data_IF_995234625162
#
_entry.id   IF_995234625162
#
_cell.length_a   1.000
_cell.length_b   1.000
_cell.length_c   1.000
_cell.angle_alpha   90.00
_cell.angle_beta   90.00
_cell.angle_gamma   90.00
#
_symmetry.space_group_name_H-M   'P 1'
#
loop_
_entity.id
_entity.type
_entity.pdbx_description
1 polymer ?
#
# COMPACT_ATOMS: atom_id res chain seq x y z
N UNK A 1 62.95 -23.93 13.35
CA UNK A 1 63.22 -24.29 11.92
C UNK A 1 62.02 -23.44 11.01
N UNK A 2 62.55 -22.20 11.37
CA UNK A 2 62.09 -20.83 10.12
C UNK A 2 61.74 -21.08 8.96
N UNK A 3 60.84 -21.01 8.15
CA UNK A 3 60.74 -20.99 6.32
C UNK A 3 60.20 -19.61 6.40
N UNK A 4 61.21 -18.50 5.72
CA UNK A 4 60.63 -17.35 5.14
C UNK A 4 60.15 -17.90 4.03
N UNK A 5 58.95 -17.30 3.33
CA UNK A 5 58.61 -17.86 1.79
C UNK A 5 58.40 -15.96 1.52
N UNK A 6 58.99 -15.68 0.72
CA UNK A 6 59.25 -15.01 -0.39
C UNK A 6 58.01 -14.76 -1.73
N UNK A 7 57.78 -13.97 -1.47
CA UNK A 7 56.43 -13.21 -2.63
C UNK A 7 57.45 -12.29 -3.48
N UNK A 8 57.72 -12.85 -4.63
CA UNK A 8 57.62 -11.80 -5.85
C UNK A 8 56.49 -11.71 -6.41
N UNK A 9 55.67 -10.88 -6.75
CA UNK A 9 56.34 -9.65 -7.74
C UNK A 9 55.66 -9.69 -8.61
N UNK A 10 54.43 -9.44 -9.02
CA UNK A 10 53.39 -8.76 -9.92
C UNK A 10 53.02 -7.53 -10.34
N UNK A 11 53.59 -7.63 -12.14
CA UNK A 11 53.40 -6.58 -12.76
C UNK A 11 51.65 -5.92 -12.89
N UNK A 12 51.72 -4.65 -12.90
CA UNK A 12 50.41 -3.54 -13.38
C UNK A 12 50.36 -4.10 -14.71
N UNK A 13 49.36 -4.40 -15.23
CA UNK A 13 48.81 -4.78 -16.35
C UNK A 13 48.01 -3.39 -16.67
N UNK A 14 48.28 -2.33 -17.72
CA UNK A 14 47.55 -1.39 -18.66
C UNK A 14 46.35 -2.29 -19.23
N UNK A 15 45.34 -1.40 -18.26
CA UNK A 15 43.81 -1.78 -19.24
C UNK A 15 43.42 -0.10 -20.17
N UNK A 16 43.16 -0.82 -21.49
CA UNK A 16 43.00 -0.06 -22.37
C UNK A 16 41.33 0.46 -21.80
N UNK A 17 41.56 2.00 -22.17
CA UNK A 17 40.13 2.38 -21.95
C UNK A 17 39.39 2.77 -23.82
N UNK A 18 38.42 1.46 -23.61
CA UNK A 18 37.75 1.64 -24.65
C UNK A 18 36.69 2.91 -24.06
N UNK A 19 35.87 3.65 -25.40
CA UNK A 19 35.17 5.00 -24.88
C UNK A 19 33.98 4.06 -25.89
N UNK A 20 33.44 3.42 -24.79
CA UNK A 20 31.86 3.51 -25.08
C UNK A 20 30.90 4.69 -24.94
N UNK A 21 30.15 4.69 -26.61
CA UNK A 21 29.64 5.65 -26.57
C UNK A 21 27.99 5.42 -26.03
N UNK A 22 27.79 6.12 -25.14
CA UNK A 22 26.49 6.09 -24.65
C UNK A 22 25.40 6.40 -25.75
N UNK A 23 24.55 5.85 -26.02
CA UNK A 23 23.27 6.43 -26.52
C UNK A 23 22.21 7.09 -25.14
N UNK A 24 21.87 8.01 -25.13
CA UNK A 24 21.35 8.51 -23.88
C UNK A 24 19.59 8.33 -24.86
N UNK A 25 19.21 7.16 -24.21
CA UNK A 25 17.88 6.40 -24.75
C UNK A 25 17.39 7.63 -22.94
N UNK A 26 16.43 8.92 -23.22
CA UNK A 26 16.23 9.69 -22.45
C UNK A 26 14.57 8.84 -22.35
N UNK A 27 14.03 7.91 -21.71
CA UNK A 27 12.81 7.66 -22.13
C UNK A 27 12.20 7.99 -21.01
N UNK A 28 11.08 8.64 -21.03
CA UNK A 28 9.46 9.43 -20.73
C UNK A 28 9.16 8.57 -19.90
N UNK A 29 9.17 8.52 -18.22
CA UNK A 29 8.71 8.39 -17.64
C UNK A 29 8.00 9.06 -17.19
N UNK A 30 6.78 9.01 -17.96
CA UNK A 30 5.25 10.17 -17.24
C UNK A 30 5.30 9.14 -16.42
N UNK A 31 5.33 10.20 -14.61
CA UNK A 31 5.02 9.73 -13.51
C UNK A 31 3.33 10.27 -13.74
N UNK A 32 2.56 9.24 -13.83
CA UNK A 32 1.23 9.84 -13.59
C UNK A 32 0.71 10.10 -12.48
N UNK A 33 0.96 12.04 -12.31
CA UNK A 33 0.74 12.40 -10.83
C UNK A 33 -0.74 11.81 -10.32
N UNK A 34 -0.65 10.87 -9.22
CA UNK A 34 -1.71 10.36 -8.59
C UNK A 34 -2.37 12.10 -7.43
N UNK A 35 -2.04 13.30 -8.05
CA UNK A 35 -1.85 14.10 -7.17
C UNK A 35 -3.56 14.70 -6.92
N UNK A 36 -4.39 14.09 -7.25
CA UNK A 36 -5.96 14.27 -6.68
C UNK A 36 -6.30 13.98 -5.48
N UNK A 37 -5.48 13.50 -4.74
CA UNK A 37 -5.58 13.24 -2.88
C UNK A 37 -5.06 13.91 -2.03
N UNK A 38 -4.14 15.30 -2.86
CA UNK A 38 -3.52 16.40 -1.56
C UNK A 38 -4.79 17.79 -1.72
N UNK A 39 -5.50 17.56 -1.97
CA UNK A 39 -6.66 19.23 -2.40
C UNK A 39 -7.89 19.07 -1.19
N UNK A 40 -8.09 17.63 -0.87
CA UNK A 40 -9.39 16.97 -0.16
C UNK A 40 -8.86 17.44 1.55
N UNK A 41 -7.46 17.10 1.86
CA UNK A 41 -6.78 17.33 3.04
C UNK A 41 -6.72 18.71 3.68
N UNK A 42 -6.73 19.59 3.17
CA UNK A 42 -6.63 20.87 3.46
C UNK A 42 -8.37 21.44 4.53
N UNK A 43 -8.85 21.22 3.48
CA UNK A 43 -10.21 21.67 4.32
C UNK A 43 -10.89 20.97 4.75
N UNK A 44 -10.64 19.47 5.27
CA UNK A 44 -10.59 18.66 6.17
C UNK A 44 -10.51 18.57 7.44
N UNK A 45 -9.00 19.40 7.59
CA UNK A 45 -8.03 19.57 9.13
C UNK A 45 -8.81 20.52 9.97
N UNK A 46 -10.02 21.51 9.60
CA UNK A 46 -10.65 22.27 10.60
C UNK A 46 -11.57 22.00 11.37
N UNK A 47 -12.48 20.94 11.27
CA UNK A 47 -13.61 20.61 11.13
C UNK A 47 -13.17 19.13 12.46
N UNK A 48 -11.84 18.44 12.75
CA UNK A 48 -11.44 17.41 13.35
C UNK A 48 -10.70 17.41 14.48
N UNK A 49 -11.05 18.42 15.10
CA UNK A 49 -9.95 19.38 16.22
C UNK A 49 -10.69 18.75 17.48
N UNK A 50 -11.69 17.92 17.23
CA UNK A 50 -12.19 17.24 18.95
C UNK A 50 -12.71 16.23 18.23
N UNK A 51 -12.62 15.51 17.62
CA UNK A 51 -12.30 14.02 17.96
C UNK A 51 -11.43 13.37 18.67
N UNK A 52 -11.61 12.85 19.66
CA UNK A 52 -10.47 12.47 20.34
C UNK A 52 -9.58 11.41 19.36
N UNK A 53 -8.56 11.21 19.46
CA UNK A 53 -7.79 9.97 18.95
C UNK A 53 -8.27 9.02 19.41
N UNK A 54 -9.29 7.87 19.18
CA UNK A 54 -9.27 6.90 19.95
C UNK A 54 -8.33 6.19 19.91
N UNK A 55 -7.94 6.25 21.18
CA UNK A 55 -6.80 5.40 21.51
C UNK A 55 -7.63 3.91 20.70
N UNK A 56 -6.70 3.08 20.41
CA UNK A 56 -6.37 2.29 19.65
C UNK A 56 -6.03 1.18 20.61
N UNK A 57 -7.12 -0.07 20.81
CA UNK A 57 -6.51 -0.98 21.62
C UNK A 57 -5.01 -1.54 21.30
N UNK A 58 -4.79 -1.67 22.68
CA UNK A 58 -2.88 -2.28 22.49
C UNK A 58 -3.06 -3.69 22.09
N UNK A 59 -2.01 -3.55 20.70
CA UNK A 59 -1.63 -4.93 19.98
C UNK A 59 -1.72 -6.08 21.00
N UNK A 60 -2.32 -6.66 21.02
CA UNK A 60 -2.00 -8.09 21.90
C UNK A 60 -1.24 -9.30 20.86
N UNK A 61 0.05 -9.54 20.94
CA UNK A 61 0.64 -10.82 20.30
C UNK A 61 -0.01 -12.14 20.23
N UNK A 62 -0.26 -12.67 19.12
CA UNK A 62 -1.50 -13.71 19.03
C UNK A 62 -0.98 -15.12 18.60
N UNK A 63 1.03 -14.74 18.23
CA UNK A 63 1.72 -15.38 17.78
C UNK A 63 3.17 -15.27 17.61
N UNK A 64 3.88 -16.04 16.92
CA UNK A 64 5.55 -15.82 16.72
C UNK A 64 5.85 -16.17 15.68
N UNK A 65 6.58 -15.75 14.92
CA UNK A 65 6.95 -16.18 13.44
C UNK A 65 8.58 -15.77 13.28
N UNK A 66 8.88 -16.16 12.50
CA UNK A 66 10.47 -15.58 11.81
C UNK A 66 10.51 -14.60 11.49
N UNK A 67 11.02 -13.63 11.50
CA UNK A 67 11.35 -12.43 10.77
C UNK A 67 11.39 -12.60 9.39
N UNK A 68 11.89 -13.32 9.18
CA UNK A 68 12.79 -14.03 7.37
C UNK A 68 11.43 -14.27 6.16
N UNK A 69 9.96 -14.71 7.40
CA UNK A 69 9.19 -15.49 6.50
C UNK A 69 8.12 -14.52 6.42
N UNK A 70 8.38 -13.40 6.58
CA UNK A 70 7.42 -12.12 6.77
C UNK A 70 7.70 -11.33 5.86
N UNK A 71 7.17 -11.11 4.75
CA UNK A 71 7.06 -10.28 3.62
C UNK A 71 7.05 -8.87 3.78
N UNK A 72 7.57 -7.73 2.92
CA UNK A 72 7.09 -6.23 2.70
C UNK A 72 5.88 -6.33 1.90
N UNK A 73 4.97 -5.61 2.57
CA UNK A 73 3.24 -4.85 1.83
C UNK A 73 3.94 -4.08 1.13
N UNK A 74 5.00 -3.05 1.05
CA UNK A 74 4.92 -1.98 -0.09
C UNK A 74 6.64 -2.02 -0.60
N UNK A 75 6.68 -1.58 -1.65
CA UNK A 75 8.32 -1.35 -2.30
C UNK A 75 9.02 -0.34 -1.65
N UNK A 76 8.39 1.05 -1.23
CA UNK A 76 8.96 1.79 -0.08
C UNK A 76 8.62 1.67 0.89
N UNK A 77 9.48 2.21 1.85
CA UNK A 77 9.87 2.45 3.61
C UNK A 77 10.28 3.51 3.88
N UNK A 78 9.51 4.36 4.73
CA UNK A 78 10.70 5.57 4.92
C UNK A 78 11.69 5.23 6.41
N UNK A 79 12.77 6.17 6.08
CA UNK A 79 13.73 5.94 6.90
C UNK A 79 13.44 6.51 8.41
N UNK A 80 12.04 6.88 9.01
CA UNK A 80 11.84 7.14 9.85
C UNK A 80 10.63 6.61 10.54
N UNK A 81 10.61 6.61 11.94
CA UNK A 81 8.81 6.09 12.11
C UNK A 81 8.01 7.64 12.86
N UNK A 82 6.92 7.50 12.55
CA UNK A 82 6.12 8.41 12.71
C UNK A 82 5.91 9.44 13.96
N UNK A 83 6.66 8.90 14.97
CA UNK A 83 7.87 10.20 15.91
C UNK A 83 8.79 10.19 15.58
N UNK A 84 9.53 10.61 14.00
CA UNK A 84 10.59 11.26 14.12
C UNK A 84 11.80 10.82 14.06
N UNK A 85 11.72 9.45 15.17
CA UNK A 85 12.62 8.36 15.60
C UNK A 85 13.22 7.95 14.52
N UNK A 86 14.68 7.41 13.87
CA UNK A 86 15.65 7.25 12.18
C UNK A 86 15.05 5.61 12.87
N UNK A 87 15.06 4.87 11.80
CA UNK A 87 15.37 3.41 11.88
C UNK A 87 16.51 2.61 12.88
N UNK A 88 17.97 3.40 12.16
CA UNK A 88 18.94 2.82 13.07
C UNK A 88 18.72 2.89 14.79
N UNK A 89 18.41 4.02 15.11
CA UNK A 89 18.20 3.79 16.69
C UNK A 89 16.91 2.87 16.98
N UNK A 90 16.36 2.31 16.55
CA UNK A 90 15.22 1.26 16.55
C UNK A 90 16.17 -0.04 16.72
N UNK A 91 17.07 -0.26 15.77
CA UNK A 91 17.49 -1.40 15.65
C UNK A 91 18.70 -1.63 16.58
N UNK A 92 19.43 -0.66 17.00
CA UNK A 92 19.68 -0.71 18.34
C UNK A 92 19.46 -1.06 19.45
N UNK A 93 18.00 -1.17 19.60
CA UNK A 93 17.06 -1.01 21.19
C UNK A 93 16.88 -2.45 21.13
N UNK A 94 16.59 -3.01 19.85
CA UNK A 94 16.52 -4.44 19.75
C UNK A 94 17.11 -5.36 20.50
N UNK A 95 16.96 -6.10 21.61
CA UNK A 95 17.56 -6.75 22.54
C UNK A 95 17.07 -8.47 22.22
N UNK A 96 18.26 -8.82 21.27
CA UNK A 96 18.33 -10.40 21.44
C UNK A 96 18.59 -11.42 22.00
N UNK A 97 17.55 -12.13 23.15
CA UNK A 97 17.57 -12.74 24.10
C UNK A 97 17.55 -14.06 23.45
N UNK A 98 18.21 -15.10 24.38
CA UNK A 98 18.14 -16.70 24.22
C UNK A 98 16.40 -17.04 24.49
N UNK A 99 15.65 -18.09 23.42
CA UNK A 99 14.82 -18.42 23.06
C UNK A 99 14.74 -19.57 23.85
N UNK A 100 14.22 -19.48 25.26
CA UNK A 100 14.39 -20.93 26.42
C UNK A 100 12.89 -21.74 25.87
N UNK A 101 12.88 -22.00 25.01
CA UNK A 101 11.33 -23.02 24.44
C UNK A 101 11.55 -24.07 25.57
N UNK A 102 9.76 -23.92 26.21
CA UNK A 102 9.17 -24.62 27.51
C UNK A 102 8.92 -25.82 26.92
N UNK A 103 9.28 -26.64 25.26
CA UNK A 103 9.10 -27.61 25.10
C UNK A 103 10.05 -28.73 24.47
N UNK A 104 9.78 -29.64 24.65
CA UNK A 104 11.22 -30.96 24.53
C UNK A 104 11.72 -31.34 23.24
N UNK A 105 11.31 -30.01 22.16
CA UNK A 105 12.05 -30.29 20.70
C UNK A 105 13.53 -29.85 20.80
N UNK A 106 14.47 -31.07 20.68
CA UNK A 106 15.72 -30.62 20.59
C UNK A 106 16.09 -30.05 19.13
N UNK A 107 15.95 -28.96 18.57
CA UNK A 107 16.56 -28.63 17.30
C UNK A 107 17.86 -28.07 18.06
N UNK A 108 18.90 -28.64 17.23
CA UNK A 108 20.20 -28.58 17.36
C UNK A 108 21.03 -27.28 16.99
N UNK A 109 19.91 -26.32 16.85
CA UNK A 109 20.46 -24.61 16.57
C UNK A 109 19.98 -23.86 17.60
N UNK A 110 20.48 -22.82 18.04
CA UNK A 110 20.27 -21.57 18.47
C UNK A 110 18.47 -21.00 18.71
N UNK A 111 18.04 -20.47 19.05
CA UNK A 111 16.97 -20.02 18.66
C UNK A 111 16.85 -18.43 19.48
N UNK A 112 16.61 -17.56 18.78
CA UNK A 112 17.07 -16.08 19.48
C UNK A 112 15.56 -15.33 19.38
N UNK A 113 14.79 -14.60 20.41
CA UNK A 113 13.80 -14.24 20.60
C UNK A 113 14.03 -12.34 20.56
N UNK A 114 13.35 -11.98 19.62
CA UNK A 114 14.05 -10.24 19.05
C UNK A 114 12.80 -9.72 19.58
N UNK A 115 13.03 -8.97 21.49
CA UNK A 115 12.31 -8.00 21.62
C UNK A 115 12.43 -6.70 21.28
N UNK A 116 11.26 -6.19 20.66
CA UNK A 116 11.63 -4.94 19.96
C UNK A 116 11.00 -3.97 21.00
N UNK A 117 11.60 -2.50 20.67
CA UNK A 117 11.11 -1.38 21.58
C UNK A 117 9.87 -0.81 20.97
N UNK A 118 8.96 -1.70 20.07
CA UNK A 118 7.67 -1.64 19.74
C UNK A 118 7.08 -2.39 19.99
N UNK A 119 5.26 -2.38 19.88
CA UNK A 119 4.54 -3.33 19.88
C UNK A 119 4.60 -3.90 18.55
N UNK A 120 3.52 -5.09 19.04
CA UNK A 120 3.82 -6.99 18.17
C UNK A 120 3.43 -5.70 16.59
N UNK A 121 4.36 -6.85 15.49
CA UNK A 121 3.85 -6.11 14.23
C UNK A 121 2.49 -6.59 13.94
N UNK A 122 1.83 -6.22 12.86
CA UNK A 122 0.57 -6.62 12.10
C UNK A 122 1.06 -7.39 11.19
N UNK A 123 0.39 -8.46 10.77
CA UNK A 123 1.15 -9.64 9.65
C UNK A 123 -0.34 -10.01 9.37
N UNK A 124 -0.76 -10.30 7.74
CA UNK A 124 -1.87 -10.66 7.33
C UNK A 124 -1.47 -11.81 6.29
N UNK A 125 -1.72 -12.99 6.30
CA UNK A 125 -2.03 -14.00 4.95
C UNK A 125 -2.35 -13.38 3.81
N UNK A 126 -2.06 -13.23 2.68
CA UNK A 126 -2.32 -12.86 1.72
C UNK A 126 -1.93 -13.23 0.58
N UNK A 127 -2.54 -13.04 -0.73
CA UNK A 127 -1.69 -13.51 -2.25
C UNK A 127 -1.17 -12.35 -3.33
N UNK A 128 -0.19 -11.93 -3.03
CA UNK A 128 0.00 -10.77 -3.76
C UNK A 128 -0.59 -10.78 -5.32
N UNK A 129 -0.28 -9.74 -5.43
CA UNK A 129 -0.62 -9.21 -7.11
C UNK A 129 0.81 -9.47 -8.18
N UNK A 130 0.95 -9.76 -8.90
CA UNK A 130 2.42 -9.87 -9.55
C UNK A 130 2.39 -8.79 -10.43
N UNK A 131 3.62 -8.28 -10.59
CA UNK A 131 3.42 -6.98 -11.42
C UNK A 131 5.12 -6.91 -11.83
N UNK A 132 5.16 -6.29 -12.92
CA UNK A 132 6.14 -5.87 -13.87
C UNK A 132 7.34 -5.11 -12.96
N UNK A 133 8.55 -5.73 -12.74
CA UNK A 133 9.38 -5.04 -11.95
C UNK A 133 9.73 -3.78 -12.31
N UNK A 134 10.11 -3.89 -13.98
CA UNK A 134 10.29 -2.23 -14.71
C UNK A 134 9.41 -1.16 -14.84
N UNK A 135 8.06 -2.05 -14.86
CA UNK A 135 6.80 -0.74 -14.96
C UNK A 135 6.18 -0.42 -13.99
N UNK A 136 5.95 -1.20 -12.83
CA UNK A 136 5.39 -1.62 -11.82
C UNK A 136 3.76 -1.96 -12.06
N UNK A 137 3.90 -2.22 -13.34
CA UNK A 137 2.16 -2.55 -13.97
C UNK A 137 1.70 -3.75 -13.19
N UNK A 138 0.50 -4.29 -13.38
CA UNK A 138 -0.02 -5.74 -12.73
C UNK A 138 0.34 -6.65 -14.16
N UNK A 139 1.36 -7.79 -13.90
CA UNK A 139 1.00 -8.79 -14.88
C UNK A 139 -0.21 -9.55 -14.83
N UNK A 140 -0.33 -9.47 -16.51
CA UNK A 140 -1.79 -9.85 -16.76
C UNK A 140 -1.37 -11.38 -17.51
N UNK A 141 -2.36 -12.16 -17.91
CA UNK A 141 -1.97 -13.12 -18.98
C UNK A 141 -2.40 -12.91 -19.81
N UNK A 142 -1.79 -13.26 -21.23
CA UNK A 142 -1.66 -12.89 -22.61
C UNK A 142 -3.01 -13.92 -23.18
N UNK A 143 -3.39 -15.01 -22.53
CA UNK A 143 -4.57 -15.94 -23.05
C UNK A 143 -6.09 -15.40 -22.16
N UNK A 144 -5.92 -14.88 -21.30
CA UNK A 144 -7.60 -14.28 -20.51
C UNK A 144 -7.44 -12.61 -20.53
N UNK A 145 -6.08 -12.08 -20.27
CA UNK A 145 -6.03 -10.85 -19.73
C UNK A 145 -6.69 -10.21 -18.10
N UNK A 146 -6.82 -11.37 -17.46
CA UNK A 146 -6.39 -11.68 -16.24
C UNK A 146 -5.21 -10.98 -15.40
N UNK A 147 -5.52 -10.54 -14.27
CA UNK A 147 -4.79 -10.15 -13.60
C UNK A 147 -3.87 -11.59 -12.54
N UNK A 148 -2.11 -11.55 -13.00
CA UNK A 148 -2.16 -12.82 -12.58
C UNK A 148 -1.52 -12.38 -10.63
N UNK A 149 -1.10 -13.97 -10.09
CA UNK A 149 -1.12 -13.22 -8.28
C UNK A 149 -0.69 -14.58 -8.06
N UNK A 150 0.12 -14.30 -7.02
CA UNK A 150 1.03 -15.32 -6.14
C UNK A 150 0.82 -17.05 -6.42
N UNK A 151 1.13 -17.51 -6.21
CA UNK A 151 0.66 -18.90 -6.19
C UNK A 151 -0.13 -19.22 -5.07
N UNK A 152 0.89 -19.03 -3.67
CA UNK A 152 0.84 -18.95 -2.38
C UNK A 152 0.72 -18.03 -1.90
N UNK A 153 -0.37 -18.19 -0.40
CA UNK A 153 -0.41 -16.66 0.57
C UNK A 153 0.41 -16.69 0.86
N UNK A 154 1.12 -15.45 1.54
CA UNK A 154 2.32 -15.59 2.24
C UNK A 154 1.96 -14.12 3.39
N UNK A 155 2.88 -14.11 4.63
CA UNK A 155 2.93 -13.50 5.23
C UNK A 155 3.58 -12.26 5.25
N UNK A 156 2.67 -11.05 4.90
CA UNK A 156 3.03 -9.65 4.48
C UNK A 156 2.78 -8.63 6.12
N UNK A 157 3.60 -7.99 6.52
CA UNK A 157 3.47 -6.72 7.72
C UNK A 157 3.01 -5.70 6.77
N UNK A 158 2.04 -5.18 7.69
CA UNK A 158 1.49 -3.54 7.79
C UNK A 158 2.26 -2.71 8.00
N UNK A 159 3.45 -2.43 8.81
CA UNK A 159 4.55 -1.71 9.05
C UNK A 159 5.90 -1.88 8.44
N UNK A 160 6.32 -1.86 6.82
CA UNK A 160 7.36 -2.32 6.90
C UNK A 160 8.73 -1.98 7.54
N UNK A 161 8.68 -0.73 7.79
CA UNK A 161 9.23 -0.29 8.88
C UNK A 161 10.21 -0.94 9.94
N UNK A 162 9.09 -1.36 10.84
CA UNK A 162 9.29 -2.25 11.40
C UNK A 162 9.79 -3.94 11.80
N UNK A 163 9.17 -4.22 10.56
CA UNK A 163 9.54 -5.68 9.63
C UNK A 163 11.01 -5.12 9.12
N UNK A 164 11.36 -4.52 8.53
CA UNK A 164 12.88 -3.70 8.37
C UNK A 164 13.83 -3.82 9.75
N UNK A 165 13.85 -3.11 10.44
CA UNK A 165 14.34 -3.15 11.85
C UNK A 165 14.64 -4.97 12.45
N UNK A 166 12.93 -5.50 12.45
CA UNK A 166 13.43 -6.87 13.33
C UNK A 166 14.23 -7.66 12.30
N UNK A 167 14.29 -7.71 10.70
CA UNK A 167 15.04 -8.25 9.67
C UNK A 167 16.10 -7.89 10.03
N UNK A 168 16.78 -6.89 10.06
CA UNK A 168 18.76 -6.42 10.06
C UNK A 168 19.00 -6.89 11.14
N UNK A 169 18.36 -6.84 12.22
CA UNK A 169 18.42 -7.61 13.65
C UNK A 169 18.89 -8.59 13.52
N UNK A 170 17.77 -9.85 13.02
CA UNK A 170 17.78 -11.27 12.73
C UNK A 170 19.24 -11.72 11.81
N UNK A 171 19.67 -10.97 11.01
CA UNK A 171 20.84 -10.96 10.24
C UNK A 171 22.01 -11.17 10.75
N UNK A 172 22.40 -10.25 11.98
CA UNK A 172 23.29 -10.49 12.64
C UNK A 172 23.85 -11.79 13.15
N UNK A 173 22.37 -12.58 13.30
CA UNK A 173 22.64 -14.40 14.11
C UNK A 173 21.97 -15.18 13.15
N UNK A 174 22.45 -14.46 11.52
CA UNK A 174 22.05 -15.56 10.48
C UNK A 174 23.33 -16.81 10.55
N UNK A 175 22.95 -17.92 10.56
CA UNK A 175 22.10 -18.70 10.25
C UNK A 175 21.06 -19.10 11.42
N UNK A 176 21.36 -19.02 12.37
CA UNK A 176 20.79 -19.24 13.75
C UNK A 176 18.91 -18.31 13.63
N UNK A 177 18.08 -19.47 14.28
CA UNK A 177 16.57 -18.65 14.18
C UNK A 177 16.50 -17.62 15.12
N UNK A 178 15.84 -16.57 14.11
CA UNK A 178 15.15 -16.09 14.89
C UNK A 178 13.55 -16.05 15.30
N UNK A 179 12.96 -15.34 16.03
CA UNK A 179 11.54 -15.29 16.68
C UNK A 179 11.30 -13.85 16.75
N UNK A 180 9.78 -13.87 16.48
CA UNK A 180 9.34 -12.35 16.97
C UNK A 180 8.10 -12.28 17.40
N UNK A 181 7.68 -11.53 17.92
CA UNK A 181 5.79 -11.31 18.90
C UNK A 181 5.32 -10.82 17.36
N UNK A 182 3.86 -11.11 17.04
CA UNK A 182 3.24 -11.46 15.74
C UNK A 182 1.74 -10.80 16.32
N UNK A 183 0.97 -10.03 15.52
CA UNK A 183 -0.14 -9.85 16.02
C UNK A 183 -0.82 -10.17 14.33
N UNK A 184 -1.36 -11.01 14.33
CA UNK A 184 -2.00 -12.01 13.03
C UNK A 184 -3.33 -11.78 12.60
N UNK A 185 -3.82 -10.98 12.31
CA UNK A 185 -4.92 -10.65 11.54
C UNK A 185 -5.76 -11.97 10.88
N UNK A 186 -6.79 -11.27 10.98
CA UNK A 186 -8.13 -13.13 10.76
C UNK A 186 -7.69 -13.07 9.12
N UNK A 187 -7.65 -14.35 9.07
CA UNK A 187 -7.29 -14.51 7.34
C UNK A 187 -9.06 -14.69 6.57
N UNK A 188 -9.20 -14.13 5.29
CA UNK A 188 -10.59 -14.87 5.11
C UNK A 188 -11.55 -13.50 4.44
N UNK A 189 -12.72 -13.41 4.22
CA UNK A 189 -13.55 -12.42 3.65
C UNK A 189 -13.50 -11.34 4.25
N UNK A 190 -13.51 -11.30 5.44
CA UNK A 190 -13.25 -10.05 6.19
C UNK A 190 -11.71 -9.01 6.12
N UNK A 191 -11.37 -9.63 5.36
CA UNK A 191 -9.79 -8.96 4.80
C UNK A 191 -10.20 -8.38 4.04
N UNK A 192 -11.18 -8.26 2.93
CA UNK A 192 -10.79 -7.25 1.74
C UNK A 192 -11.66 -6.16 2.29
N UNK A 193 -12.08 -6.12 3.47
CA UNK A 193 -12.29 -4.41 3.90
C UNK A 193 -11.08 -3.58 4.72
N UNK A 194 -10.22 -4.35 4.74
CA UNK A 194 -8.90 -3.44 4.97
C UNK A 194 -8.50 -2.59 3.91
N UNK A 195 -8.85 -1.38 4.75
CA UNK A 195 -8.22 -0.08 3.61
C UNK A 195 -6.73 -0.26 3.02
N UNK A 196 -5.94 -0.31 3.98
CA UNK A 196 -4.45 -1.10 4.00
C UNK A 196 -4.52 -1.90 2.53
N UNK A 197 -4.82 -2.90 2.34
CA UNK A 197 -4.45 -3.59 1.33
C UNK A 197 -5.08 -2.68 0.04
N UNK A 198 -4.90 -2.11 -0.17
CA UNK A 198 -5.38 -1.19 -0.91
C UNK A 198 -3.38 -0.87 -1.42
N UNK A 199 -2.94 -0.40 -0.52
CA UNK A 199 -1.78 0.01 -0.49
C UNK A 199 -0.52 -1.20 -0.78
N UNK A 200 -1.43 -2.36 -0.49
CA UNK A 200 -0.35 -3.82 -1.28
C UNK A 200 -0.01 -3.49 -2.35
N UNK A 201 1.66 -3.16 -2.61
CA UNK A 201 2.18 -2.66 -3.86
C UNK A 201 3.60 -3.04 -3.57
N UNK A 202 4.28 -4.28 -3.94
CA UNK A 202 5.40 -5.02 -4.18
C UNK A 202 5.50 -5.32 -5.10
N UNK A 203 6.66 -5.37 -5.48
CA UNK A 203 7.57 -5.76 -7.22
C UNK A 203 7.98 -6.79 -7.13
N UNK A 204 8.50 -7.27 -5.63
CA UNK A 204 9.30 -9.02 -6.13
C UNK A 204 8.54 -9.77 -4.40
N UNK A 205 7.68 -9.54 -4.76
CA UNK A 205 6.59 -10.45 -3.88
C UNK A 205 6.62 -9.86 -2.51
N UNK A 206 7.33 -8.73 -2.15
CA UNK A 206 7.55 -8.32 -0.76
C UNK A 206 9.40 -8.83 -0.30
N UNK A 207 10.15 -9.18 -1.07
CA UNK A 207 11.37 -9.62 -0.64
C UNK A 207 12.47 -8.77 -0.14
N UNK A 208 12.14 -7.45 -0.86
CA UNK A 208 12.93 -6.17 -0.59
C UNK A 208 11.96 -5.17 -0.68
N UNK A 209 12.52 -4.22 0.20
CA UNK A 209 11.94 -3.09 0.40
C UNK A 209 13.26 -1.43 0.14
N UNK A 210 12.95 -0.54 -0.60
CA UNK A 210 13.62 0.50 -1.16
C UNK A 210 13.29 1.51 0.45
N UNK A 211 14.40 1.60 1.02
CA UNK A 211 14.51 2.87 1.97
C UNK A 211 15.29 4.22 2.14
N UNK A 212 14.00 4.94 2.10
CA UNK A 212 14.35 6.54 1.92
C UNK A 212 13.24 7.65 2.67
N UNK A 213 13.59 8.62 2.37
CA UNK A 213 12.65 9.51 3.05
C UNK A 213 11.44 10.02 1.67
N UNK A 214 11.04 10.61 1.68
CA UNK A 214 9.73 11.79 0.74
C UNK A 214 10.58 12.75 -0.81
N UNK A 215 11.42 12.87 -0.02
CA UNK A 215 11.70 14.08 -0.92
C UNK A 215 12.65 13.46 -2.00
N UNK A 216 12.11 14.12 -3.39
CA UNK A 216 12.74 13.73 -4.69
C UNK A 216 14.13 13.61 -4.69
N UNK A 217 14.87 12.88 -5.33
CA UNK A 217 16.49 12.43 -4.93
C UNK A 217 16.96 12.68 -4.20
N UNK A 218 16.67 11.94 -3.29
CA UNK A 218 17.22 10.89 -1.64
C UNK A 218 17.38 9.62 -2.28
N UNK A 219 18.33 9.45 -2.12
CA UNK A 219 19.05 8.17 -2.41
C UNK A 219 18.22 7.06 -1.76
N UNK A 220 17.60 6.28 -2.42
CA UNK A 220 16.21 5.34 -2.08
C UNK A 220 17.47 3.82 -2.13
N UNK A 221 17.81 3.28 -0.72
CA UNK A 221 18.70 1.94 -0.75
C UNK A 221 17.70 0.73 -0.50
N UNK A 222 18.14 0.09 -1.59
CA UNK A 222 17.05 -1.43 -2.02
C UNK A 222 17.70 -2.03 -0.84
N UNK A 223 17.02 -2.73 0.23
CA UNK A 223 17.12 -3.85 1.00
C UNK A 223 16.68 -4.92 1.10
N UNK A 224 17.58 -6.14 1.25
CA UNK A 224 17.19 -7.27 0.66
C UNK A 224 17.21 -8.45 2.00
N UNK A 225 17.03 -9.13 3.07
CA UNK A 225 17.89 -9.99 4.13
C UNK A 225 19.10 -11.29 3.48
N UNK A 226 17.93 -11.38 2.08
CA UNK A 226 19.02 -12.54 1.53
C UNK A 226 20.32 -11.99 1.04
N UNK A 227 20.05 -10.81 0.54
CA UNK A 227 21.34 -9.65 -0.33
C UNK A 227 22.20 -9.81 1.00
N UNK A 228 22.08 -9.10 1.81
CA UNK A 228 22.97 -9.27 2.95
C UNK A 228 23.44 -10.63 3.91
N UNK A 229 22.68 -11.83 3.51
CA UNK A 229 23.38 -12.86 4.51
C UNK A 229 24.32 -13.49 3.22
N UNK A 230 24.36 -12.85 1.79
CA UNK A 230 24.69 -13.79 1.17
C UNK A 230 24.35 -14.56 -0.01
N UNK A 231 23.35 -14.69 -0.03
CA UNK A 231 22.32 -15.93 -0.22
C UNK A 231 22.05 -14.74 -2.06
N UNK A 232 21.62 -16.27 -2.79
CA UNK A 232 21.37 -15.54 -4.41
C UNK A 232 19.66 -15.11 -3.81
N UNK A 233 19.20 -14.55 -5.19
CA UNK A 233 18.20 -14.40 -4.71
C UNK A 233 17.54 -15.45 -5.47
N UNK A 234 16.29 -15.79 -5.02
CA UNK A 234 16.02 -17.38 -5.54
C UNK A 234 15.24 -17.13 -6.59
N UNK A 235 15.75 -17.34 -7.62
CA UNK A 235 14.95 -17.77 -9.00
C UNK A 235 14.00 -18.34 -9.30
N UNK A 236 12.72 -17.58 -8.78
CA UNK A 236 11.46 -18.61 -8.76
C UNK A 236 10.96 -18.32 -10.29
N UNK A 237 11.79 -17.45 -11.05
CA UNK A 237 11.47 -16.71 -12.26
C UNK A 237 11.15 -18.20 -13.45
N UNK A 238 10.46 -18.86 -13.11
CA UNK A 238 9.53 -20.08 -13.83
C UNK A 238 8.38 -20.38 -13.80
N UNK A 239 8.00 -20.35 -12.47
CA UNK A 239 7.14 -20.17 -11.94
C UNK A 239 5.37 -19.64 -12.62
N UNK A 240 5.05 -19.68 -13.50
CA UNK A 240 4.00 -18.79 -13.95
C UNK A 240 2.75 -18.80 -13.51
N UNK A 241 2.53 -17.38 -12.42
CA UNK A 241 2.08 -17.59 -11.65
C UNK A 241 0.45 -18.03 -11.74
N UNK A 242 -0.20 -18.06 -11.14
CA UNK A 242 -1.31 -18.58 -10.95
C UNK A 242 -2.88 -17.94 -11.72
N UNK A 243 -3.18 -17.68 -13.02
CA UNK A 243 -4.63 -16.92 -13.30
C UNK A 243 -5.70 -17.33 -12.02
N UNK A 244 -6.06 -16.64 -11.10
CA UNK A 244 -7.25 -16.59 -10.38
C UNK A 244 -8.05 -16.05 -11.44
N UNK A 245 -9.02 -16.89 -11.59
CA UNK A 245 -9.90 -16.66 -12.74
C UNK A 245 -10.80 -15.65 -11.40
N UNK A 246 -10.75 -14.26 -11.75
CA UNK A 246 -11.70 -12.84 -11.54
C UNK A 246 -13.15 -13.66 -10.92
N UNK A 247 -13.30 -14.03 -9.29
CA UNK A 247 -14.38 -14.36 -9.26
C UNK A 247 -15.41 -13.22 -9.39
N UNK A 248 -16.29 -13.87 -10.45
CA UNK A 248 -17.50 -12.74 -11.07
C UNK A 248 -17.87 -11.75 -10.25
N UNK A 249 -17.37 -10.55 -11.12
CA UNK A 249 -17.91 -9.43 -9.91
C UNK A 249 -18.97 -9.37 -10.63
N UNK A 250 -19.82 -8.97 -9.48
CA UNK A 250 -21.46 -9.33 -9.59
C UNK A 250 -21.91 -10.21 -9.99
N UNK A 251 -22.21 -11.23 -8.94
CA UNK A 251 -23.83 -10.91 -9.14
C UNK A 251 -24.48 -10.17 -9.34
N UNK A 252 -25.49 -9.93 -10.33
CA UNK A 252 -26.45 -9.11 -10.54
C UNK A 252 -27.15 -8.60 -9.79
N UNK A 253 -26.84 -7.64 -9.11
CA UNK A 253 -28.14 -7.25 -8.17
C UNK A 253 -28.72 -6.87 -8.89
N UNK A 254 -29.64 -8.12 -8.77
CA UNK A 254 -31.65 -7.92 -9.33
C UNK A 254 -31.68 -6.59 -8.76
N UNK A 255 -32.48 -6.27 -9.97
CA UNK A 255 -33.69 -5.45 -10.37
C UNK A 255 -34.80 -6.21 -10.42
N UNK A 256 -34.77 -7.38 -9.86
CA UNK A 256 -36.44 -8.05 -9.39
C UNK A 256 -37.08 -7.59 -8.84
N UNK A 257 -37.21 -6.11 -9.32
CA UNK A 257 -38.66 -5.40 -9.71
C UNK A 257 -39.70 -6.28 -10.47
N UNK A 258 -40.80 -7.19 -9.78
CA UNK A 258 -41.81 -7.85 -9.46
C UNK A 258 -42.06 -7.34 -10.81
N UNK A 259 -42.36 -8.28 -11.90
CA UNK A 259 -43.13 -8.66 -13.09
C UNK A 259 -43.78 -10.21 -12.42
N UNK A 260 -45.15 -9.28 -12.04
CA UNK A 260 -46.03 -9.99 -11.80
C UNK A 260 -46.62 -10.82 -12.84
N UNK A 261 -46.61 -12.28 -12.46
CA UNK A 261 -46.95 -13.94 -12.76
C UNK A 261 -48.16 -13.57 -13.44
N UNK A 262 -48.66 -13.29 -14.62
CA UNK A 262 -49.71 -13.35 -15.25
C UNK A 262 -49.76 -14.30 -16.06
N UNK A 263 -50.58 -15.47 -16.11
CA UNK A 263 -50.37 -16.65 -16.84
C UNK A 263 -51.46 -16.27 -18.20
N UNK A 264 -50.21 -16.77 -19.56
CA UNK A 264 -51.19 -17.12 -20.54
C UNK A 264 -50.63 -17.70 -21.43
N UNK A 265 -50.89 -19.34 -21.72
CA UNK A 265 -50.90 -19.75 -22.98
C UNK A 265 -50.34 -18.94 -24.04
N UNK A 266 -49.30 -19.69 -25.02
CA UNK A 266 -49.03 -19.10 -26.71
C UNK A 266 -48.09 -19.70 -26.86
N UNK A 267 -47.48 -20.72 -27.53
CA UNK A 267 -47.21 -20.35 -29.02
C UNK A 267 -46.00 -20.03 -29.81
N UNK A 268 -45.33 -21.30 -30.14
CA UNK A 268 -44.37 -20.97 -31.06
C UNK A 268 -45.13 -20.50 -32.23
N UNK A 269 -44.54 -19.01 -32.63
CA UNK A 269 -44.07 -19.30 -34.08
C UNK A 269 -42.31 -18.26 -34.67
N UNK A 270 -41.94 -18.29 -35.55
CA UNK A 270 -41.19 -17.68 -35.86
C UNK A 270 -41.72 -16.68 -36.67
N UNK A 271 -40.58 -15.77 -37.05
CA UNK A 271 -40.83 -14.30 -38.01
C UNK A 271 -39.97 -13.52 -37.72
N UNK A 272 -38.47 -13.12 -37.81
CA UNK A 272 -38.15 -12.14 -39.22
C UNK A 272 -38.61 -10.58 -38.81
N UNK A 273 -37.37 -10.17 -38.66
CA UNK A 273 -37.54 -9.09 -39.86
C UNK A 273 -38.18 -7.41 -39.07
N UNK A 274 -37.45 -6.48 -39.21
CA UNK A 274 -37.61 -5.32 -39.14
C UNK A 274 -38.33 -4.09 -38.07
N UNK A 275 -37.56 -3.66 -37.73
CA UNK A 275 -38.34 -1.82 -37.30
C UNK A 275 -37.36 -0.97 -36.33
N UNK A 276 -36.26 -0.74 -37.10
CA UNK A 276 -35.39 0.56 -36.37
C UNK A 276 -36.87 1.74 -36.44
N UNK A 277 -36.09 2.52 -35.44
CA UNK A 277 -36.56 4.15 -34.96
C UNK A 277 -37.58 4.30 -34.13
N UNK A 278 -37.59 3.60 -32.63
CA UNK A 278 -38.50 4.65 -31.54
C UNK A 278 -37.44 4.31 -30.37
N UNK A 279 -36.11 4.45 -30.07
CA UNK A 279 -35.88 4.58 -28.63
C UNK A 279 -34.31 5.58 -28.52
N UNK A 280 -34.93 7.10 -28.45
CA UNK A 280 -33.89 8.06 -28.41
C UNK A 280 -34.73 9.48 -27.11
N UNK A 281 -35.71 9.42 -26.48
CA UNK A 281 -36.62 9.91 -25.70
C UNK A 281 -36.53 9.76 -23.99
N UNK A 282 -36.21 8.38 -23.37
CA UNK A 282 -37.00 7.96 -22.36
C UNK A 282 -35.21 7.83 -21.55
N UNK A 283 -34.47 8.12 -21.64
CA UNK A 283 -32.79 7.13 -21.28
C UNK A 283 -31.76 8.91 -20.54
N UNK A 284 -32.92 9.97 -19.99
CA UNK A 284 -32.11 11.07 -19.72
C UNK A 284 -32.46 11.04 -18.49
N UNK A 285 -32.71 9.96 -17.54
CA UNK A 285 -33.15 10.08 -16.22
C UNK A 285 -32.23 9.69 -15.15
N UNK A 286 -31.47 8.96 -15.41
CA UNK A 286 -30.16 8.49 -14.81
C UNK A 286 -28.76 8.65 -14.67
N UNK A 287 -28.31 10.14 -14.73
CA UNK A 287 -27.47 10.64 -15.08
C UNK A 287 -26.84 11.22 -13.98
N UNK A 288 -25.36 10.99 -13.08
CA UNK A 288 -25.21 11.29 -11.83
C UNK A 288 -24.83 12.55 -11.52
N UNK A 289 -24.99 13.81 -12.86
CA UNK A 289 -24.40 15.10 -12.95
C UNK A 289 -25.44 15.92 -12.41
N UNK A 290 -26.89 15.34 -12.23
CA UNK A 290 -28.00 16.58 -11.64
C UNK A 290 -27.58 16.62 -10.03
N UNK A 291 -26.98 15.10 -9.27
CA UNK A 291 -26.45 15.57 -8.47
C UNK A 291 -25.45 16.74 -8.13
N UNK A 292 -24.55 16.79 -9.17
CA UNK A 292 -23.18 17.73 -8.90
C UNK A 292 -23.79 19.02 -9.18
N UNK A 293 -24.57 19.32 -10.36
CA UNK A 293 -25.05 20.45 -10.41
C UNK A 293 -25.99 20.96 -9.19
N UNK A 294 -26.95 20.76 -8.89
CA UNK A 294 -27.44 20.48 -7.15
C UNK A 294 -26.79 21.38 -6.05
N UNK A 295 -25.56 20.32 -6.42
CA UNK A 295 -24.75 20.87 -5.17
C UNK A 295 -23.82 22.03 -5.31
N UNK A 296 -23.61 22.52 -6.79
CA UNK A 296 -22.98 23.67 -7.40
C UNK A 296 -23.45 24.93 -7.25
N UNK A 297 -24.86 25.14 -7.23
CA UNK A 297 -26.10 25.78 -7.59
C UNK A 297 -25.93 25.81 -5.67
N UNK A 298 -26.50 25.40 -4.67
CA UNK A 298 -26.49 25.11 -3.43
C UNK A 298 -25.43 26.12 -2.54
N UNK A 299 -23.81 25.15 -2.93
CA UNK A 299 -22.81 26.63 -3.13
C UNK A 299 -22.75 27.61 -3.21
N UNK A 300 -23.36 28.17 -4.49
CA UNK A 300 -23.14 28.92 -4.55
C UNK A 300 -24.18 30.19 -4.10
N UNK A 301 -25.28 29.79 -3.75
CA UNK A 301 -26.28 30.34 -2.84
C UNK A 301 -25.96 30.56 -1.51
N UNK A 302 -25.11 29.75 -0.79
CA UNK A 302 -24.89 29.74 0.63
C UNK A 302 -23.46 30.84 0.35
N UNK A 303 -22.54 30.57 -0.46
CA UNK A 303 -21.60 31.76 -0.67
C UNK A 303 -21.77 32.94 -0.72
N UNK A 304 -22.94 33.06 -1.60
CA UNK A 304 -23.75 34.25 -1.83
C UNK A 304 -24.41 35.05 -0.55
N UNK A 305 -25.20 34.31 -0.09
CA UNK A 305 -25.77 34.69 1.30
C UNK A 305 -24.61 35.02 2.38
N UNK A 306 -23.54 34.53 2.21
CA UNK A 306 -23.07 34.95 3.42
C UNK A 306 -21.94 36.41 3.10
N UNK A 307 -21.86 36.67 1.80
CA UNK A 307 -21.48 37.84 1.30
C UNK A 307 -22.21 38.99 1.63
N UNK A 308 -23.73 38.98 1.27
CA UNK A 308 -24.79 39.71 1.98
C UNK A 308 -24.53 40.09 3.20
N UNK A 309 -24.56 39.09 4.55
CA UNK A 309 -24.60 38.85 5.43
C UNK A 309 -23.09 39.40 6.13
N UNK A 310 -22.45 39.71 5.45
CA UNK A 310 -21.29 39.57 6.36
C UNK A 310 -21.18 41.70 5.84
N UNK A 311 -21.97 42.07 4.26
CA UNK A 311 -22.29 43.49 3.92
C UNK A 311 -23.28 44.39 5.14
N UNK A 312 -24.08 43.54 5.22
CA UNK A 312 -25.35 44.18 6.24
C UNK A 312 -24.64 44.25 7.85
N UNK A 313 -23.79 43.75 8.52
CA UNK A 313 -22.91 43.18 9.42
C UNK A 313 -21.86 44.50 9.66
N UNK A 314 -21.04 44.95 8.55
CA UNK A 314 -20.52 46.17 8.77
C UNK A 314 -20.77 47.29 8.53
N UNK A 315 -22.41 46.97 7.74
CA UNK A 315 -23.38 48.42 7.59
C UNK A 315 -24.18 48.48 9.01
N UNK A 316 -24.64 48.02 9.89
CA UNK A 316 -24.88 47.93 11.02
C UNK A 316 -24.14 48.65 12.22
N UNK A 317 -22.69 47.85 11.97
CA UNK A 317 -21.82 48.53 13.07
C UNK A 317 -21.53 49.99 12.60
N UNK A 318 -21.47 50.54 11.21
CA UNK A 318 -20.92 51.57 11.40
C UNK A 318 -22.27 52.70 11.68
N UNK A 319 -23.57 51.80 11.95
CA UNK A 319 -24.88 52.73 12.04
C UNK A 319 -24.85 52.92 13.73
N UNK A 320 -23.89 52.27 14.86
CA UNK A 320 -24.36 51.79 16.00
C UNK A 320 -23.02 52.57 16.64
N UNK A 321 -22.05 52.82 15.48
CA UNK A 321 -21.08 54.20 16.11
C UNK A 321 -21.29 55.31 15.54
N UNK A 322 -22.11 55.96 14.91
CA UNK A 322 -22.65 57.23 14.14
C UNK A 322 -23.38 57.11 15.52
N UNK A 323 -24.41 56.47 16.40
CA UNK A 323 -25.41 56.60 17.51
C UNK A 323 -25.03 57.74 18.78
N UNK A 324 -23.51 57.10 19.17
CA UNK A 324 -23.19 57.53 20.60
C UNK A 324 -22.76 58.98 20.53
N UNK A 325 -22.13 59.77 19.30
CA UNK A 325 -21.62 60.81 19.33
C UNK A 325 -22.45 62.47 19.16
N UNK A 326 -23.69 62.25 19.18
CA UNK A 326 -24.66 63.27 18.74
C UNK A 326 -25.73 63.43 20.78
N UNK A 327 -24.83 62.81 21.85
CA UNK A 327 -25.93 62.99 22.96
C UNK A 327 -24.82 64.18 24.23
N UNK A 328 -23.65 64.76 23.54
CA UNK A 328 -22.56 65.41 24.42
C UNK A 328 -22.90 66.85 24.58
#
# INVERSE_FOLDING_TARGET
MSSRVSLQGEKPREEQTGSTQQDEVQDGLEEEDDDDDEQQEADAKELTAKSNPRERPPLVATGQMSPFDVRFSQMRARHEFRDGRPLDQAIDLIEPLPWVETSDVREDRPVWYLKAPFPPIQVLQWRCKLRDETTGRPLVDEATGDELYDDEDRWFALDNRRLHCLQKVAVRFWPDKCVIDVAELPSGRQVTRFRELKKFRTLDRGRSVNIGGRMEGETLVRWSWREEVGLKEQDEAKDKGHVLRKRPRRWPLGSEKEGNFGSSQGSYRNDADEDEESSFSLRLQDMPWRGMLGFIALYLAMRSSMRVIAAFYTAWQKQSEGSEGLGG
#
